data_IF_740039490050
#
_entry.id   IF_740039490050
#
_cell.length_a   1.000
_cell.length_b   1.000
_cell.length_c   1.000
_cell.angle_alpha   90.00
_cell.angle_beta   90.00
_cell.angle_gamma   90.00
#
_symmetry.space_group_name_H-M   'P 1'
#
loop_
_entity.id
_entity.type
_entity.pdbx_description
1 polymer ?
#
# COMPACT_ATOMS: atom_id res chain seq x y z
N UNK A 1 22.94 -6.70 19.70
CA UNK A 1 23.44 -5.12 20.04
C UNK A 1 21.85 -4.40 19.19
N UNK A 2 21.57 -3.02 19.48
CA UNK A 2 20.67 -2.69 18.80
C UNK A 2 20.57 -1.85 17.80
N UNK A 3 20.24 -1.84 16.80
CA UNK A 3 19.97 -1.09 15.16
C UNK A 3 21.11 0.31 15.20
N UNK A 4 21.85 0.00 14.25
CA UNK A 4 22.54 1.80 14.46
C UNK A 4 21.52 3.06 14.75
N UNK A 5 19.76 2.73 14.47
CA UNK A 5 19.15 3.74 14.81
C UNK A 5 18.72 3.53 16.74
N UNK A 6 19.35 3.28 17.33
CA UNK A 6 19.18 2.69 18.63
C UNK A 6 17.70 1.85 19.06
N UNK A 7 17.09 1.55 17.79
CA UNK A 7 16.11 0.60 18.21
C UNK A 7 16.52 -0.76 18.59
N UNK A 8 15.87 -1.85 19.44
CA UNK A 8 16.24 -3.01 19.93
C UNK A 8 15.66 -4.07 19.25
N UNK A 9 14.46 -3.80 18.62
CA UNK A 9 14.40 -4.96 17.39
C UNK A 9 14.18 -4.40 15.97
N UNK A 10 14.70 -5.33 14.94
CA UNK A 10 14.34 -4.95 13.32
C UNK A 10 13.32 -5.11 12.46
N UNK A 11 12.22 -5.82 13.32
CA UNK A 11 11.02 -6.28 12.67
C UNK A 11 9.84 -4.77 12.64
N UNK A 12 10.18 -3.82 14.15
CA UNK A 12 8.84 -2.90 13.97
C UNK A 12 9.60 -2.39 13.36
N UNK A 13 11.36 -1.89 12.96
CA UNK A 13 12.15 -1.06 12.95
C UNK A 13 11.61 -0.27 12.06
N UNK A 14 11.38 1.07 11.65
CA UNK A 14 10.73 1.98 10.03
C UNK A 14 12.02 2.89 9.97
N UNK A 15 12.96 3.29 11.06
CA UNK A 15 13.93 4.59 10.89
C UNK A 15 14.94 4.59 10.04
N UNK A 16 14.91 3.58 9.02
CA UNK A 16 15.25 3.99 8.02
C UNK A 16 15.00 3.92 6.63
N UNK A 17 13.45 2.96 6.52
CA UNK A 17 12.84 2.75 5.25
C UNK A 17 12.47 4.48 4.57
N UNK A 18 12.48 4.47 3.32
CA UNK A 18 12.56 5.41 3.08
C UNK A 18 11.13 6.14 2.56
N UNK A 19 10.50 7.32 2.49
CA UNK A 19 9.13 7.82 2.04
C UNK A 19 8.53 6.95 1.18
N UNK A 20 7.43 7.23 1.26
CA UNK A 20 6.50 6.56 0.04
C UNK A 20 6.86 7.77 -1.54
N UNK A 21 7.20 6.82 -2.15
CA UNK A 21 7.16 7.49 -3.42
C UNK A 21 6.27 7.26 -4.77
N UNK A 22 6.62 7.93 -5.89
CA UNK A 22 5.68 7.81 -6.95
C UNK A 22 5.33 6.28 -7.48
N UNK A 23 6.34 6.07 -7.75
CA UNK A 23 7.21 4.50 -8.26
C UNK A 23 6.46 3.18 -7.43
N UNK A 24 6.63 3.63 -5.72
CA UNK A 24 5.68 2.44 -4.95
C UNK A 24 4.60 2.83 -4.95
N UNK A 25 3.85 3.85 -5.14
CA UNK A 25 2.38 4.18 -5.95
C UNK A 25 1.80 3.27 -6.82
N UNK A 26 2.49 3.73 -7.66
CA UNK A 26 2.32 3.33 -9.17
C UNK A 26 2.46 1.65 -9.30
N UNK A 27 3.28 0.97 -8.53
CA UNK A 27 3.44 -0.18 -8.46
C UNK A 27 2.21 -0.86 -7.77
N UNK A 28 1.75 -0.15 -6.49
CA UNK A 28 0.78 -0.80 -5.29
C UNK A 28 -0.50 -1.08 -7.05
N UNK A 29 -0.69 0.22 -7.24
CA UNK A 29 -1.95 0.17 -8.61
C UNK A 29 -1.91 -0.67 -9.12
N UNK A 30 -0.23 -1.06 -9.82
CA UNK A 30 -0.64 -2.30 -11.08
C UNK A 30 -0.58 -3.17 -10.59
N UNK A 31 -0.15 -3.67 -9.21
CA UNK A 31 -0.15 -4.98 -8.66
C UNK A 31 -1.56 -5.07 -8.25
N UNK A 32 -2.04 -4.29 -7.35
CA UNK A 32 -4.07 -4.91 -7.66
C UNK A 32 -4.46 -5.03 -8.92
N UNK A 33 -4.12 -4.31 -9.43
CA UNK A 33 -5.05 -4.42 -10.64
C UNK A 33 -4.73 -5.77 -11.35
N UNK A 34 -3.38 -6.48 -11.51
CA UNK A 34 -2.98 -7.73 -11.73
C UNK A 34 -3.63 -8.64 -11.17
N UNK A 35 -3.96 -8.61 -9.69
CA UNK A 35 -4.48 -9.22 -9.18
C UNK A 35 -5.67 -9.74 -9.31
N UNK A 36 -6.65 -8.45 -9.66
CA UNK A 36 -7.94 -8.47 -9.43
C UNK A 36 -8.44 -9.14 -11.08
N UNK A 37 -7.41 -8.45 -12.25
CA UNK A 37 -7.71 -9.12 -13.33
C UNK A 37 -7.02 -10.77 -13.60
N UNK A 38 -6.21 -10.99 -12.85
CA UNK A 38 -5.95 -12.57 -13.25
C UNK A 38 -5.85 -13.59 -12.38
N UNK A 39 -6.79 -13.28 -10.93
CA UNK A 39 -7.13 -14.17 -9.88
C UNK A 39 -8.49 -14.50 -9.98
N UNK A 40 -9.37 -12.72 -9.95
CA UNK A 40 -10.12 -12.28 -9.00
C UNK A 40 -10.10 -12.32 -7.91
N UNK A 41 -9.41 -12.19 -7.40
CA UNK A 41 -8.84 -11.92 -5.66
C UNK A 41 -8.71 -10.27 -5.07
N UNK A 42 -9.45 -10.56 -4.15
CA UNK A 42 -9.49 -8.75 -3.54
C UNK A 42 -7.89 -8.65 -3.08
N UNK A 43 -6.93 -7.98 -3.58
CA UNK A 43 -5.60 -7.44 -2.98
C UNK A 43 -6.09 -6.77 -1.37
N UNK A 44 -5.17 -6.71 -0.91
CA UNK A 44 -4.83 -5.72 0.33
C UNK A 44 -4.08 -4.70 -0.03
N UNK A 45 -3.79 -3.91 0.35
CA UNK A 45 -3.06 -2.38 0.32
C UNK A 45 -2.46 -2.15 1.39
N UNK A 46 -1.07 -1.63 1.74
CA UNK A 46 -0.73 -0.64 2.88
C UNK A 46 -1.23 0.44 2.78
N UNK A 47 -1.89 1.27 4.00
CA UNK A 47 -2.73 2.25 4.04
C UNK A 47 -2.42 3.71 3.50
N UNK A 48 -1.20 3.68 3.33
CA UNK A 48 -0.32 5.05 2.65
C UNK A 48 -0.58 4.92 1.20
N UNK A 49 0.05 3.51 0.48
CA UNK A 49 -0.53 3.68 -1.36
C UNK A 49 -2.11 3.79 -1.16
N UNK A 50 -2.87 2.95 -0.22
CA UNK A 50 -4.62 3.29 -0.86
C UNK A 50 -5.09 5.02 -0.89
N UNK A 51 -4.14 5.65 0.41
CA UNK A 51 -4.22 7.19 0.74
C UNK A 51 -4.06 7.63 -0.15
N UNK A 52 -2.64 7.17 -1.07
CA UNK A 52 -2.44 8.09 -1.84
C UNK A 52 -3.26 8.16 -3.28
N UNK A 53 -3.40 6.51 -3.46
CA UNK A 53 -4.43 6.78 -4.61
C UNK A 53 -5.55 7.22 -4.75
N UNK A 54 -6.29 7.99 -3.37
CA UNK A 54 -7.00 8.14 -3.15
C UNK A 54 -7.43 9.89 -3.18
N UNK A 55 -5.89 10.19 -2.78
CA UNK A 55 -5.51 11.87 -3.67
C UNK A 55 -5.70 12.06 -4.41
N UNK A 56 -4.74 10.98 -5.52
CA UNK A 56 -4.44 11.44 -6.94
C UNK A 56 -5.79 11.72 -7.55
N UNK A 57 -6.90 11.26 -7.38
CA UNK A 57 -7.78 11.00 -7.86
C UNK A 57 -8.47 10.06 -9.42
N UNK A 58 -9.32 10.47 -9.95
CA UNK A 58 -10.04 10.17 -11.35
C UNK A 58 -9.83 8.35 -10.89
N UNK A 59 -9.18 7.55 -11.73
CA UNK A 59 -9.42 6.32 -11.91
C UNK A 59 -8.71 5.69 -10.76
N UNK A 60 -7.75 6.26 -10.16
CA UNK A 60 -7.12 5.37 -9.07
C UNK A 60 -7.63 5.91 -7.59
N UNK A 61 -8.28 7.08 -7.78
CA UNK A 61 -9.78 6.89 -6.25
C UNK A 61 -10.97 5.60 -6.63
N UNK A 62 -11.50 5.90 -7.76
CA UNK A 62 -12.36 4.98 -7.91
C UNK A 62 -11.65 3.39 -7.68
N UNK A 63 -10.24 3.11 -8.11
CA UNK A 63 -9.97 1.88 -7.49
C UNK A 63 -9.70 1.86 -6.27
N UNK A 64 -9.15 2.91 -5.36
CA UNK A 64 -8.78 2.99 -3.94
C UNK A 64 -10.28 2.62 -3.11
N UNK A 65 -11.29 3.11 -4.03
CA UNK A 65 -12.53 3.16 -3.13
C UNK A 65 -13.04 1.96 -3.85
N UNK A 66 -13.25 1.25 -4.72
CA UNK A 66 -13.51 0.08 -4.84
C UNK A 66 -12.88 -0.89 -3.80
N UNK A 67 -11.18 -1.19 -3.75
CA UNK A 67 -10.52 -1.82 -3.01
C UNK A 67 -10.69 -1.65 -1.17
N UNK A 68 -11.43 -0.54 -0.73
CA UNK A 68 -12.01 -0.47 0.50
C UNK A 68 -13.36 -0.99 0.85
N UNK A 69 -13.81 -0.70 -0.08
CA UNK A 69 -15.19 -1.40 0.00
C UNK A 69 -15.45 -2.86 0.01
N UNK A 70 -14.58 -3.59 -0.59
CA UNK A 70 -14.21 -5.50 -1.07
C UNK A 70 -13.75 -5.58 0.21
N UNK A 71 -12.71 -5.21 0.61
CA UNK A 71 -11.64 -5.27 1.81
C UNK A 71 -12.56 -4.66 3.17
N UNK A 72 -13.96 -4.47 3.32
CA UNK A 72 -14.11 -3.74 4.12
C UNK A 72 -13.45 -3.19 5.30
N UNK A 73 -12.53 -2.34 4.88
CA UNK A 73 -11.50 -1.39 5.01
C UNK A 73 -10.32 -2.04 5.92
N UNK A 74 -10.06 -3.70 5.93
CA UNK A 74 -8.77 -4.57 5.93
C UNK A 74 -8.22 -3.67 5.40
N UNK A 75 -6.55 -3.80 5.96
CA UNK A 75 -5.14 -2.91 5.49
C UNK A 75 -4.24 -4.22 5.70
N UNK A 76 -3.30 -4.10 4.24
CA UNK A 76 -1.65 -5.41 4.25
C UNK A 76 -1.27 -5.25 5.52
#
# INVERSE_FOLDING_TARGET
MPLDCGCPDPWPCRCSEPPLTERMIDGGRDAALHILDTTGRIPLLETEVLQALWRRGGTDRELAELLHALTLGELA
#
